data_IF_631847820479
#
_entry.id   IF_631847820479
#
_cell.length_a   1.000
_cell.length_b   1.000
_cell.length_c   1.000
_cell.angle_alpha   90.00
_cell.angle_beta   90.00
_cell.angle_gamma   90.00
#
_symmetry.space_group_name_H-M   'P 1'
#
loop_
_entity.id
_entity.type
_entity.pdbx_description
1 polymer ?
#
# COMPACT_ATOMS: atom_id res chain seq x y z
N UNK A 1 33.87 7.27 16.63
CA UNK A 1 33.17 6.42 15.58
C UNK A 1 31.57 5.90 16.41
N UNK A 2 30.25 6.81 16.22
CA UNK A 2 29.33 6.46 17.16
C UNK A 2 28.56 5.10 16.38
N UNK A 3 28.73 4.49 15.76
CA UNK A 3 28.24 3.34 15.32
C UNK A 3 27.08 2.22 15.98
N UNK A 4 26.78 1.99 17.29
CA UNK A 4 26.26 1.42 18.09
C UNK A 4 25.37 1.68 18.77
N UNK A 5 25.30 2.91 18.80
CA UNK A 5 23.98 3.93 19.98
C UNK A 5 22.42 3.52 19.05
N UNK A 6 21.61 2.94 20.03
CA UNK A 6 20.35 2.64 20.30
C UNK A 6 19.81 4.15 20.73
N UNK A 7 18.48 4.43 19.42
CA UNK A 7 17.97 5.48 19.63
C UNK A 7 16.52 5.13 19.94
N UNK A 8 15.43 5.48 21.25
CA UNK A 8 14.52 5.48 21.75
C UNK A 8 13.17 6.61 21.21
N UNK A 9 12.31 6.22 20.47
CA UNK A 9 11.77 7.04 20.31
C UNK A 9 10.15 7.15 21.00
N UNK A 10 9.89 7.89 21.51
CA UNK A 10 8.53 7.59 22.38
C UNK A 10 6.93 7.70 21.47
N UNK A 11 6.09 6.66 21.83
CA UNK A 11 4.69 6.90 20.95
C UNK A 11 4.08 7.90 20.99
N UNK A 12 3.91 8.88 22.18
CA UNK A 12 3.50 10.36 22.22
C UNK A 12 4.55 11.10 20.95
N UNK A 13 5.24 11.07 21.02
CA UNK A 13 6.14 12.21 19.81
C UNK A 13 6.01 11.27 18.66
N UNK A 14 5.39 10.23 18.24
CA UNK A 14 5.22 9.53 16.95
C UNK A 14 3.83 9.82 16.92
N UNK A 15 2.84 9.85 17.29
CA UNK A 15 1.56 9.92 17.92
C UNK A 15 1.23 11.55 17.17
N UNK A 16 1.56 12.12 17.84
CA UNK A 16 1.94 13.97 17.94
C UNK A 16 2.19 14.22 16.21
N UNK A 17 3.01 13.86 15.49
CA UNK A 17 3.21 13.72 14.36
C UNK A 17 2.55 13.27 13.51
N UNK A 18 1.59 12.09 13.69
CA UNK A 18 1.04 11.58 12.78
C UNK A 18 -0.16 13.02 12.48
N UNK A 19 0.01 13.34 11.02
CA UNK A 19 -0.73 14.45 10.58
C UNK A 19 -2.23 14.02 9.75
N UNK A 20 -3.23 14.27 10.62
CA UNK A 20 -4.15 13.75 10.84
C UNK A 20 -5.24 14.46 9.74
N UNK A 21 -5.07 15.49 8.98
CA UNK A 21 -5.00 16.34 7.68
C UNK A 21 -5.79 15.88 6.41
N UNK A 22 -5.54 14.59 6.19
CA UNK A 22 -5.41 13.82 5.11
C UNK A 22 -6.43 13.12 4.94
N UNK A 23 -7.37 12.52 5.57
CA UNK A 23 -8.29 11.77 5.48
C UNK A 23 -9.04 11.45 4.07
N UNK A 24 -8.71 12.14 2.88
CA UNK A 24 -9.08 11.95 1.88
C UNK A 24 -8.60 12.94 0.63
N UNK A 25 -8.39 12.31 -0.82
CA UNK A 25 -7.90 12.73 -1.76
C UNK A 25 -8.53 12.67 -2.93
N UNK A 26 -9.41 13.81 -3.54
CA UNK A 26 -9.69 14.35 -5.04
C UNK A 26 -9.12 13.65 -5.49
N UNK A 27 -9.19 13.02 -7.09
CA UNK A 27 -8.56 12.61 -8.13
C UNK A 27 -9.60 12.99 -9.41
N UNK A 28 -9.17 14.44 -10.07
CA UNK A 28 -9.81 14.46 -11.15
C UNK A 28 -9.55 13.35 -12.55
N UNK A 29 -10.81 12.74 -13.33
CA UNK A 29 -10.10 12.02 -14.12
C UNK A 29 -10.45 12.28 -15.26
N UNK A 30 -10.16 12.11 -16.67
CA UNK A 30 -10.77 12.68 -17.93
C UNK A 30 -12.39 12.04 -18.38
N UNK A 31 -13.05 13.19 -19.03
CA UNK A 31 -14.81 13.22 -18.86
C UNK A 31 -15.36 13.72 -17.60
N UNK A 32 -15.06 14.64 -16.59
CA UNK A 32 -15.31 14.97 -15.57
C UNK A 32 -15.35 14.09 -14.42
N UNK A 33 -15.08 12.91 -14.27
CA UNK A 33 -15.45 11.92 -13.05
C UNK A 33 -14.21 12.64 -12.01
N UNK A 34 -14.86 12.13 -11.17
CA UNK A 34 -13.85 12.61 -9.56
C UNK A 34 -14.22 11.60 -8.59
N UNK A 35 -12.34 10.67 -8.29
CA UNK A 35 -12.69 9.96 -7.27
C UNK A 35 -12.35 9.90 -6.49
N UNK A 36 -13.13 9.85 -5.04
CA UNK A 36 -12.67 10.30 -3.61
C UNK A 36 -11.79 9.20 -3.46
N UNK A 37 -10.45 9.13 -2.90
CA UNK A 37 -9.96 8.15 -1.91
C UNK A 37 -9.78 8.25 -1.00
N UNK A 38 -9.96 7.66 0.10
CA UNK A 38 -9.71 7.14 1.46
C UNK A 38 -8.66 6.27 1.89
N UNK A 39 -7.90 6.02 2.90
CA UNK A 39 -6.45 5.28 3.05
C UNK A 39 -7.29 3.61 3.32
N UNK A 40 -6.65 2.88 2.72
CA UNK A 40 -6.94 1.65 2.58
C UNK A 40 -6.67 0.93 4.20
N UNK A 41 -7.96 0.21 4.43
CA UNK A 41 -7.76 -0.69 5.55
C UNK A 41 -6.80 -1.42 5.82
N UNK A 42 -6.69 -1.50 7.19
CA UNK A 42 -5.70 -2.64 7.81
C UNK A 42 -5.59 -3.73 7.37
N UNK A 43 -6.66 -4.35 6.94
CA UNK A 43 -6.97 -5.43 6.62
C UNK A 43 -7.24 -5.86 5.08
N UNK A 44 -7.68 -4.52 4.03
CA UNK A 44 -6.82 -5.10 2.88
C UNK A 44 -5.29 -5.30 2.43
N UNK A 45 -4.76 -4.16 3.23
CA UNK A 45 -3.55 -4.05 3.22
C UNK A 45 -2.97 -5.66 3.43
N UNK A 46 -3.44 -6.00 4.42
CA UNK A 46 -2.46 -7.20 5.25
C UNK A 46 -3.20 -8.38 4.08
N UNK A 47 -4.30 -8.64 3.54
CA UNK A 47 -4.64 -9.50 3.01
C UNK A 47 -3.93 -9.64 1.43
N UNK A 48 -3.73 -8.49 0.77
CA UNK A 48 -2.92 -8.17 -0.09
C UNK A 48 -1.66 -8.58 -0.51
N UNK A 49 -1.33 -8.21 1.14
CA UNK A 49 0.47 -9.12 1.31
C UNK A 49 0.31 -10.34 1.22
N UNK A 50 -0.35 -10.74 1.95
CA UNK A 50 -0.47 -12.14 2.04
C UNK A 50 -0.67 -12.79 0.99
N UNK A 51 -1.65 -12.51 0.24
CA UNK A 51 -1.90 -13.15 -1.71
C UNK A 51 -0.62 -12.52 -2.51
N UNK A 52 0.15 -11.64 -2.16
CA UNK A 52 1.27 -11.02 -2.40
C UNK A 52 2.28 -12.43 -2.30
N UNK A 53 2.51 -12.97 -1.11
CA UNK A 53 3.45 -13.44 -0.59
C UNK A 53 3.14 -15.11 -1.33
N UNK A 54 1.94 -15.75 -1.43
CA UNK A 54 1.87 -16.55 -1.84
C UNK A 54 1.94 -16.79 -3.44
N UNK A 55 1.14 -15.93 -4.33
CA UNK A 55 1.60 -15.83 -5.59
C UNK A 55 3.14 -15.55 -5.53
N UNK A 56 4.43 -15.12 -4.69
CA UNK A 56 5.47 -15.37 -5.37
C UNK A 56 6.35 -16.76 -4.47
N UNK A 57 5.69 -17.65 -3.90
CA UNK A 57 6.13 -18.76 -3.65
C UNK A 57 5.63 -19.70 -4.31
N UNK A 58 4.26 -19.22 -5.16
CA UNK A 58 4.20 -20.33 -6.15
C UNK A 58 4.85 -20.44 -7.63
N UNK A 59 5.61 -18.66 -8.07
CA UNK A 59 6.67 -18.73 -8.66
C UNK A 59 7.86 -19.03 -8.44
N UNK A 60 8.01 -19.56 -7.56
CA UNK A 60 9.45 -19.36 -7.26
C UNK A 60 9.67 -20.88 -7.26
N UNK A 61 8.19 -21.48 -7.00
CA UNK A 61 8.48 -23.55 -7.01
C UNK A 61 8.35 -23.32 -8.08
N UNK A 62 7.82 -22.92 -9.32
CA UNK A 62 7.99 -23.06 -10.58
C UNK A 62 8.98 -22.98 -11.58
N UNK A 63 9.63 -22.03 -10.84
CA UNK A 63 11.19 -21.88 -11.54
C UNK A 63 12.76 -22.64 -11.10
N UNK A 64 11.94 -23.25 -10.29
CA UNK A 64 13.11 -24.14 -9.76
C UNK A 64 12.91 -26.12 -10.26
N UNK A 65 12.28 -26.04 -10.56
CA UNK A 65 11.60 -27.30 -11.73
C UNK A 65 11.08 -27.76 -12.99
N UNK A 66 12.67 -27.32 -13.43
CA UNK A 66 12.43 -27.27 -14.90
C UNK A 66 12.17 -28.80 -16.02
N UNK A 67 11.46 -29.52 -15.04
CA UNK A 67 11.22 -30.68 -15.76
C UNK A 67 9.70 -31.24 -16.01
N UNK A 68 9.19 -29.97 -15.48
CA UNK A 68 7.61 -30.24 -15.36
C UNK A 68 7.06 -29.94 -16.82
N UNK A 69 5.50 -30.65 -16.90
CA UNK A 69 5.64 -30.47 -18.44
C UNK A 69 4.85 -28.71 -18.40
N UNK A 70 5.37 -28.25 -19.61
CA UNK A 70 4.92 -26.87 -20.19
C UNK A 70 3.55 -26.33 -20.11
N UNK A 71 2.71 -27.31 -19.98
CA UNK A 71 1.12 -26.89 -20.29
C UNK A 71 0.30 -26.47 -18.87
N UNK A 72 0.87 -27.39 -17.85
CA UNK A 72 0.14 -27.76 -16.13
C UNK A 72 0.76 -25.74 -15.52
N UNK A 73 1.93 -25.93 -15.99
CA UNK A 73 3.01 -24.14 -16.01
C UNK A 73 2.30 -23.47 -16.34
N UNK A 74 2.28 -23.15 -17.33
CA UNK A 74 1.24 -21.96 -18.14
C UNK A 74 -0.18 -21.79 -17.17
N UNK A 75 -1.00 -22.79 -17.11
CA UNK A 75 -2.24 -22.72 -16.59
C UNK A 75 -2.25 -22.19 -15.55
N UNK A 76 -1.05 -22.92 -14.24
CA UNK A 76 -1.13 -22.48 -12.77
C UNK A 76 -0.57 -20.47 -13.20
N UNK A 77 0.67 -20.46 -14.31
CA UNK A 77 0.45 -18.95 -14.16
C UNK A 77 -0.25 -18.10 -15.11
N UNK A 78 -0.87 -18.19 -15.31
CA UNK A 78 -2.10 -17.75 -15.83
C UNK A 78 -3.09 -17.44 -15.00
N UNK A 79 -3.63 -18.43 -14.09
CA UNK A 79 -4.88 -18.29 -13.42
C UNK A 79 -3.79 -17.92 -11.71
N UNK A 80 -2.76 -17.71 -11.61
CA UNK A 80 -1.65 -16.66 -10.59
C UNK A 80 -1.79 -15.25 -11.30
N UNK A 81 -1.92 -14.45 -12.17
CA UNK A 81 -1.72 -13.69 -12.95
C UNK A 81 -2.60 -12.75 -12.75
N UNK A 82 -4.33 -13.77 -13.39
CA UNK A 82 -5.63 -13.61 -13.16
C UNK A 82 -5.81 -12.82 -11.73
N UNK A 83 -5.45 -13.73 -10.72
CA UNK A 83 -5.33 -13.77 -9.35
C UNK A 83 -4.96 -12.24 -8.47
N UNK A 84 -3.97 -12.30 -8.60
CA UNK A 84 -3.01 -10.91 -8.89
C UNK A 84 -3.68 -9.90 -8.96
N UNK A 85 -4.00 -9.66 -10.84
CA UNK A 85 -5.34 -8.62 -11.01
C UNK A 85 -6.28 -8.36 -10.47
N UNK A 86 -7.08 -9.38 -9.99
CA UNK A 86 -8.32 -9.15 -9.19
C UNK A 86 -7.90 -8.20 -7.88
N UNK A 87 -7.04 -9.36 -7.16
CA UNK A 87 -6.43 -8.63 -6.11
C UNK A 87 -6.23 -6.97 -5.68
N UNK A 88 -5.14 -6.97 -7.59
CA UNK A 88 -4.74 -5.24 -6.99
C UNK A 88 -6.41 -4.48 -7.76
N UNK A 89 -7.01 -4.73 -8.30
CA UNK A 89 -8.27 -4.03 -8.10
C UNK A 89 -9.19 -4.16 -6.85
N UNK A 90 -9.42 -5.34 -6.32
CA UNK A 90 -10.12 -4.62 -4.98
C UNK A 90 -9.33 -3.89 -3.90
N UNK A 91 -8.23 -4.08 -4.20
CA UNK A 91 -7.20 -3.19 -3.15
C UNK A 91 -7.11 -1.84 -3.44
N UNK A 92 -7.09 -1.29 -4.98
CA UNK A 92 -7.73 -0.25 -4.99
C UNK A 92 -8.98 0.21 -4.86
N UNK A 93 -9.86 -0.80 -5.29
CA UNK A 93 -11.54 -0.70 -4.58
C UNK A 93 -11.68 -0.18 -3.21
N UNK A 94 -10.79 -0.94 -2.42
CA UNK A 94 -11.37 -0.60 -0.92
C UNK A 94 -10.61 0.77 -0.56
N UNK A 95 -9.37 1.70 -1.47
CA UNK A 95 -9.30 2.40 -0.50
C UNK A 95 -10.14 3.84 -1.59
N UNK A 96 -11.49 3.20 -2.67
CA UNK A 96 -12.03 4.41 -2.94
C UNK A 96 -13.30 4.85 -2.22
N UNK A 97 -13.62 5.63 -1.71
CA UNK A 97 -14.56 5.93 -0.93
C UNK A 97 -16.10 6.36 -1.58
N UNK A 98 -16.02 6.66 -3.32
CA UNK A 98 -16.93 7.28 -3.87
C UNK A 98 -16.45 7.55 -4.97
N UNK A 99 -17.28 7.87 -6.03
CA UNK A 99 -17.12 7.94 -7.54
C UNK A 99 -17.87 9.42 -8.22
N UNK A 100 -17.62 10.33 -8.08
CA UNK A 100 -18.74 11.60 -8.11
C UNK A 100 -18.57 11.13 -10.11
N UNK A 101 -19.44 11.67 -10.28
CA UNK A 101 -20.37 11.71 -12.01
C UNK A 101 -19.89 13.81 -12.36
N UNK A 102 -19.93 13.61 -13.49
CA UNK A 102 -19.78 15.50 -13.28
C UNK A 102 -21.83 15.81 -13.32
N UNK A 103 -22.52 15.32 -13.37
CA UNK A 103 -23.81 15.87 -12.96
C UNK A 103 -24.19 15.95 -11.46
N UNK A 104 -22.70 15.33 -10.70
CA UNK A 104 -22.74 15.37 -9.00
C UNK A 104 -23.28 14.38 -8.27
N UNK A 105 -23.62 13.04 -9.10
CA UNK A 105 -23.59 12.09 -8.33
C UNK A 105 -22.98 11.54 -8.01
N UNK A 106 -23.05 10.62 -6.42
CA UNK A 106 -22.32 10.07 -5.92
C UNK A 106 -22.39 8.44 -6.33
N UNK A 107 -21.25 7.11 -6.46
CA UNK A 107 -21.72 5.87 -6.69
C UNK A 107 -20.69 5.87 -5.82
N UNK A 108 -21.60 5.08 -4.55
CA UNK A 108 -20.69 4.24 -3.25
C UNK A 108 -20.80 2.85 -3.05
N UNK A 109 -21.06 2.42 -4.00
CA UNK A 109 -21.66 0.99 -4.57
C UNK A 109 -20.75 0.19 -4.38
N UNK A 110 -19.77 -0.82 -4.23
CA UNK A 110 -18.61 -1.44 -3.88
C UNK A 110 -18.47 -2.16 -5.04
N UNK A 111 -19.28 -2.76 -5.37
CA UNK A 111 -19.29 -3.85 -6.85
C UNK A 111 -19.62 -3.02 -8.20
N UNK A 112 -19.98 -1.79 -8.01
CA UNK A 112 -20.20 -0.70 -9.10
C UNK A 112 -18.68 -0.43 -9.49
N UNK A 113 -18.28 0.32 -8.23
CA UNK A 113 -16.86 0.60 -8.13
C UNK A 113 -15.70 -0.33 -9.18
N UNK A 114 -15.85 -1.63 -8.39
CA UNK A 114 -15.25 -2.33 -9.09
C UNK A 114 -15.21 -3.00 -10.25
N UNK A 115 -16.51 -3.10 -10.93
CA UNK A 115 -16.66 -3.72 -12.30
C UNK A 115 -16.39 -2.09 -12.89
N UNK A 116 -16.33 -0.92 -12.82
CA UNK A 116 -16.13 0.34 -13.24
C UNK A 116 -14.19 0.15 -13.42
N UNK A 117 -13.58 -0.05 -12.40
CA UNK A 117 -11.94 -0.17 -12.48
C UNK A 117 -11.53 -1.14 -13.29
N UNK A 118 -12.21 -2.47 -13.38
CA UNK A 118 -12.23 -3.32 -14.59
C UNK A 118 -12.16 -3.30 -16.35
N UNK A 119 -12.89 -1.93 -16.51
CA UNK A 119 -13.56 -1.34 -17.74
C UNK A 119 -12.73 -0.04 -18.49
N UNK A 120 -11.94 0.86 -17.01
CA UNK A 120 -10.76 1.61 -17.46
C UNK A 120 -9.95 1.23 -18.35
N UNK A 121 -9.18 2.32 -18.44
CA UNK A 121 -7.61 1.85 -18.69
C UNK A 121 -6.60 1.39 -17.58
N UNK A 122 -5.78 0.91 -18.14
CA UNK A 122 -4.72 0.70 -17.32
C UNK A 122 -4.20 2.06 -16.61
N UNK A 123 -3.72 3.00 -17.38
CA UNK A 123 -3.20 4.07 -16.99
C UNK A 123 -3.50 5.02 -16.22
N UNK A 124 -5.20 4.70 -15.63
CA UNK A 124 -5.96 5.34 -15.19
C UNK A 124 -6.44 4.57 -13.89
N UNK A 125 -6.15 3.27 -14.00
CA UNK A 125 -5.73 2.80 -12.74
C UNK A 125 -4.45 3.17 -12.06
N UNK A 126 -3.51 3.26 -12.66
CA UNK A 126 -2.50 3.61 -12.35
C UNK A 126 -1.95 4.74 -11.52
N UNK A 127 -2.99 5.73 -12.31
CA UNK A 127 -3.09 7.24 -11.65
C UNK A 127 -3.72 7.04 -10.17
N UNK A 128 -4.76 6.38 -10.06
CA UNK A 128 -5.60 6.29 -8.96
C UNK A 128 -4.75 5.53 -7.56
N UNK A 129 -4.34 4.54 -8.16
CA UNK A 129 -3.35 3.62 -7.08
C UNK A 129 -2.19 4.81 -6.63
N UNK A 130 -1.23 5.22 -7.97
CA UNK A 130 -0.75 6.67 -7.47
C UNK A 130 -0.81 7.35 -6.04
N UNK A 131 -1.96 7.85 -6.47
CA UNK A 131 -2.20 8.87 -5.44
C UNK A 131 -2.89 8.11 -3.92
N UNK A 132 -3.25 6.87 -4.33
CA UNK A 132 -3.65 6.09 -3.14
C UNK A 132 -2.38 6.18 -1.81
N UNK A 133 -1.62 5.45 -3.03
CA UNK A 133 0.59 5.15 -2.00
C UNK A 133 0.41 6.58 -1.14
N UNK A 134 0.33 7.53 -2.23
CA UNK A 134 0.84 9.01 -1.27
C UNK A 134 0.35 8.84 -0.13
N UNK A 135 -1.06 8.71 -0.64
CA UNK A 135 -2.40 8.94 1.12
C UNK A 135 -1.65 8.17 1.66
N UNK A 136 -1.89 7.00 1.72
CA UNK A 136 -1.57 5.43 2.83
C UNK A 136 0.18 6.01 3.57
N UNK A 137 0.70 6.95 2.43
CA UNK A 137 1.90 6.87 3.17
C UNK A 137 2.06 8.10 4.20
N UNK A 138 0.79 9.10 3.80
CA UNK A 138 1.33 10.36 4.97
C UNK A 138 0.86 10.31 6.33
N UNK A 139 0.52 9.18 6.59
CA UNK A 139 0.05 8.55 7.86
C UNK A 139 1.16 9.16 9.07
N UNK A 140 2.39 8.53 9.15
CA UNK A 140 3.12 8.00 10.04
C UNK A 140 4.68 9.03 9.21
N UNK A 141 5.18 9.66 10.12
CA UNK A 141 6.55 10.07 9.86
C UNK A 141 7.74 8.95 9.40
N UNK A 142 8.10 9.28 8.51
CA UNK A 142 8.93 8.11 8.54
C UNK A 142 10.70 8.31 8.92
N UNK A 143 10.70 9.27 9.40
CA UNK A 143 12.11 10.22 9.33
C UNK A 143 12.10 11.15 11.05
N UNK A 144 12.80 10.83 11.88
CA UNK A 144 13.37 11.49 13.10
C UNK A 144 14.55 12.34 13.23
N UNK A 145 14.24 13.11 13.79
CA UNK A 145 15.58 13.97 13.99
C UNK A 145 15.90 13.14 15.46
N UNK A 146 17.49 12.90 15.53
CA UNK A 146 18.59 12.49 16.45
C UNK A 146 19.51 13.37 16.81
N UNK A 147 19.68 13.31 18.15
CA UNK A 147 20.96 13.59 18.62
C UNK A 147 22.10 13.01 19.04
N UNK A 148 23.24 12.81 18.87
CA UNK A 148 24.11 11.78 18.97
C UNK A 148 24.28 11.77 20.60
N UNK A 149 23.61 10.46 21.64
CA UNK A 149 24.08 10.05 23.29
C UNK A 149 25.93 10.69 23.61
N UNK A 150 26.49 10.85 22.79
CA UNK A 150 27.89 11.11 23.57
C UNK A 150 27.94 12.58 23.29
N UNK A 151 28.13 12.67 24.52
CA UNK A 151 28.38 14.06 24.91
C UNK A 151 29.79 15.01 24.51
N UNK A 152 30.64 14.08 23.69
CA UNK A 152 31.62 15.09 22.80
C UNK A 152 31.07 14.66 21.46
N UNK A 153 30.18 14.55 21.05
CA UNK A 153 29.78 14.35 19.82
C UNK A 153 28.65 15.27 19.60
N UNK A 154 27.64 14.86 19.95
CA UNK A 154 26.12 16.29 19.95
C UNK A 154 25.75 16.57 18.56
N UNK A 155 25.97 15.65 17.72
CA UNK A 155 26.02 15.70 16.13
C UNK A 155 24.08 15.45 15.93
N UNK A 156 23.68 16.27 15.35
CA UNK A 156 22.01 15.55 14.64
C UNK A 156 22.59 14.82 13.35
N UNK A 157 21.20 14.24 13.31
CA UNK A 157 21.08 13.07 12.36
C UNK A 157 19.84 13.24 12.16
N UNK A 158 19.08 12.60 10.72
CA UNK A 158 17.56 11.96 10.77
C UNK A 158 18.25 10.57 10.34
N UNK A 159 16.83 9.59 11.18
CA UNK A 159 17.04 8.33 10.99
C UNK A 159 15.85 7.80 10.52
N UNK A 160 15.48 7.24 9.80
CA UNK A 160 14.14 6.60 9.10
C UNK A 160 14.38 5.45 10.05
N UNK A 161 12.25 5.53 10.55
CA UNK A 161 12.32 4.24 10.64
C UNK A 161 10.92 3.56 9.79
N UNK A 162 11.08 2.53 9.71
CA UNK A 162 10.18 1.42 8.96
C UNK A 162 9.39 0.74 9.95
N UNK A 163 8.13 1.15 9.51
CA UNK A 163 7.21 0.60 10.03
C UNK A 163 6.62 -0.54 9.35
N UNK A 164 6.84 -1.43 10.38
CA UNK A 164 6.56 -3.29 10.03
C UNK A 164 5.46 -3.66 10.52
N UNK A 165 4.24 -3.89 10.28
CA UNK A 165 3.02 -4.34 11.14
C UNK A 165 3.62 -5.41 11.44
N UNK A 166 4.29 -6.62 11.06
CA UNK A 166 4.89 -7.82 11.75
C UNK A 166 5.60 -7.57 12.86
N UNK A 167 6.56 -6.71 12.88
CA UNK A 167 7.23 -6.57 14.41
C UNK A 167 5.97 -6.36 15.58
N UNK A 168 4.84 -5.99 15.15
CA UNK A 168 3.77 -6.06 16.35
C UNK A 168 3.12 -7.21 17.27
N UNK A 169 3.33 -8.50 16.07
CA UNK A 169 2.51 -9.81 15.92
C UNK A 169 3.87 -10.67 16.07
N UNK A 170 5.58 -10.22 16.13
CA UNK A 170 6.22 -11.19 16.31
C UNK A 170 6.85 -11.58 17.86
N UNK A 171 6.14 -11.40 18.58
CA UNK A 171 6.41 -11.79 20.06
C UNK A 171 5.55 -13.14 20.68
N UNK A 172 5.49 -14.24 19.88
CA UNK A 172 5.27 -15.40 20.65
C UNK A 172 5.75 -16.37 20.22
#
# INVERSE_FOLDING_TARGET
MCIRDRYEIDLPTVLNQINDNHNSIMIELQGGLTVCCKPNTLYAVSHLNTQKLKSSAILASISQDETKATEELKTVFKDNVEQIAAYRLASVQDGIDYIQTPEGDKVTDTQHILDWLGSIDLQTVNKIETEQQKLNGNGMPKEFDFTCSNSECGKQFKGSVSYNPTFFFSNN
#
